data_IF_763272170325
#
_entry.id   IF_763272170325
#
_cell.length_a   1.000
_cell.length_b   1.000
_cell.length_c   1.000
_cell.angle_alpha   90.00
_cell.angle_beta   90.00
_cell.angle_gamma   90.00
#
_symmetry.space_group_name_H-M   'P 1'
#
loop_
_entity.id
_entity.type
_entity.pdbx_description
1 polymer ?
#
# COMPACT_ATOMS: atom_id res chain seq x y z
N UNK A 1 -15.90 -16.92 21.57
CA UNK A 1 -15.27 -15.82 20.42
C UNK A 1 -14.63 -14.64 21.51
N UNK A 2 -13.73 -13.92 21.31
CA UNK A 2 -13.49 -12.47 22.21
C UNK A 2 -14.38 -11.38 21.25
N UNK A 3 -14.85 -11.08 22.09
CA UNK A 3 -15.38 -9.42 21.17
C UNK A 3 -15.18 -8.27 21.74
N UNK A 4 -14.94 -6.66 20.72
CA UNK A 4 -14.65 -5.77 20.90
C UNK A 4 -16.07 -5.11 20.63
N UNK A 5 -15.73 -4.11 21.55
CA UNK A 5 -16.80 -3.04 20.86
C UNK A 5 -15.72 -1.14 21.22
N UNK A 6 -15.94 -1.08 20.12
CA UNK A 6 -15.39 0.72 19.76
C UNK A 6 -16.65 1.57 19.84
N UNK A 7 -16.63 2.19 21.02
CA UNK A 7 -17.83 3.34 21.13
C UNK A 7 -17.34 4.78 21.11
N UNK A 8 -18.62 5.48 20.96
CA UNK A 8 -18.79 6.55 20.70
C UNK A 8 -18.09 7.24 19.32
N UNK A 9 -17.52 6.72 18.46
CA UNK A 9 -16.39 7.03 17.63
C UNK A 9 -17.54 7.65 16.31
N UNK A 10 -16.66 8.87 16.01
CA UNK A 10 -16.92 9.31 13.69
C UNK A 10 -16.41 7.77 13.25
N UNK A 11 -17.16 7.31 12.82
CA UNK A 11 -17.04 6.18 11.78
C UNK A 11 -17.07 6.92 10.17
N UNK A 12 -15.85 6.85 9.41
CA UNK A 12 -15.76 7.51 8.44
C UNK A 12 -15.28 5.81 7.68
N UNK A 13 -16.19 5.82 6.36
CA UNK A 13 -15.96 4.35 5.77
C UNK A 13 -16.03 4.53 4.26
N UNK A 14 -15.76 4.11 2.96
CA UNK A 14 -16.42 4.20 1.65
C UNK A 14 -17.84 4.71 1.49
N UNK A 15 -18.34 6.18 1.24
CA UNK A 15 -19.58 6.70 0.59
C UNK A 15 -20.20 7.10 2.20
N UNK A 16 -19.86 6.52 3.34
CA UNK A 16 -20.81 6.74 4.87
C UNK A 16 -19.32 7.65 5.84
N UNK A 17 -20.05 8.24 6.47
CA UNK A 17 -19.27 9.58 7.31
C UNK A 17 -20.45 9.57 8.41
N UNK A 18 -20.53 8.48 10.01
CA UNK A 18 -21.29 9.05 11.11
C UNK A 18 -20.27 9.67 11.77
N UNK A 19 -21.21 10.44 11.71
CA UNK A 19 -20.57 11.67 13.53
C UNK A 19 -20.08 11.22 14.48
N UNK A 20 -21.21 10.01 14.98
CA UNK A 20 -21.04 9.25 16.45
C UNK A 20 -21.52 8.00 16.23
N UNK A 21 -20.85 7.20 16.09
CA UNK A 21 -21.30 5.25 15.90
C UNK A 21 -20.66 4.41 16.85
N UNK A 22 -21.14 3.57 17.47
CA UNK A 22 -20.53 2.03 18.01
C UNK A 22 -20.49 0.97 17.12
N UNK A 23 -19.14 0.37 16.94
CA UNK A 23 -18.38 -0.41 16.23
C UNK A 23 -18.29 -1.86 17.13
N UNK A 24 -19.33 -2.72 16.85
CA UNK A 24 -19.09 -3.93 17.57
C UNK A 24 -18.23 -5.32 16.85
N UNK A 25 -17.73 -5.55 17.39
CA UNK A 25 -16.93 -6.69 16.96
C UNK A 25 -16.74 -7.99 17.69
N UNK A 26 -16.56 -9.20 16.53
CA UNK A 26 -17.12 -11.13 17.04
C UNK A 26 -15.92 -11.77 16.41
N UNK A 27 -14.98 -12.06 16.68
CA UNK A 27 -13.72 -13.10 16.43
C UNK A 27 -13.24 -11.71 15.68
N UNK A 28 -12.90 -11.68 14.27
CA UNK A 28 -12.18 -11.20 13.23
C UNK A 28 -13.20 -10.71 12.30
N UNK A 29 -14.29 -10.31 13.20
CA UNK A 29 -15.56 -9.85 11.87
C UNK A 29 -15.97 -8.25 12.47
N UNK A 30 -16.83 -7.29 12.03
CA UNK A 30 -17.51 -6.24 12.22
C UNK A 30 -19.02 -7.18 12.46
N UNK A 31 -19.56 -7.32 13.10
CA UNK A 31 -20.84 -7.64 13.44
C UNK A 31 -22.10 -6.50 13.48
N UNK A 32 -21.49 -5.36 13.67
CA UNK A 32 -22.59 -4.06 13.78
C UNK A 32 -21.95 -2.94 13.72
N UNK A 33 -22.84 -1.90 13.15
CA UNK A 33 -21.81 -0.23 13.02
C UNK A 33 -23.39 0.30 13.11
N UNK A 34 -23.45 1.20 14.26
CA UNK A 34 -24.81 1.90 14.78
C UNK A 34 -24.63 3.01 15.95
N UNK A 35 -25.78 4.07 15.27
CA UNK A 35 -25.45 5.26 16.07
C UNK A 35 -26.32 5.17 17.24
N UNK A 36 -26.94 3.91 17.75
CA UNK A 36 -27.75 3.64 18.66
C UNK A 36 -26.77 2.73 19.60
N UNK A 37 -26.37 2.96 21.17
CA UNK A 37 -25.76 2.86 21.80
C UNK A 37 -25.66 0.75 21.46
N UNK A 38 -24.36 -0.22 21.59
CA UNK A 38 -24.87 -1.57 21.30
C UNK A 38 -24.39 -1.93 22.59
N UNK A 39 -25.06 -3.26 22.77
CA UNK A 39 -24.35 -3.87 24.43
C UNK A 39 -22.97 -3.98 24.75
N UNK A 40 -22.41 -4.54 26.02
CA UNK A 40 -21.03 -4.14 26.39
C UNK A 40 -20.27 -5.54 25.39
N UNK A 41 -19.61 -5.66 25.43
CA UNK A 41 -18.22 -6.78 24.90
C UNK A 41 -17.76 -7.13 26.45
N UNK A 42 -16.76 -8.32 25.79
CA UNK A 42 -15.59 -8.40 26.41
C UNK A 42 -14.50 -7.67 26.79
N UNK A 43 -14.36 -6.57 25.89
CA UNK A 43 -13.45 -5.43 25.75
C UNK A 43 -14.25 -4.31 25.50
N UNK A 44 -14.13 -3.33 25.75
CA UNK A 44 -14.69 -1.80 25.80
C UNK A 44 -14.03 -0.80 25.52
N UNK A 45 -13.87 -0.02 24.24
CA UNK A 45 -12.87 1.13 24.48
C UNK A 45 -13.90 2.24 24.13
N UNK A 46 -14.00 3.41 24.99
CA UNK A 46 -14.48 4.58 24.66
C UNK A 46 -13.71 4.92 23.35
N UNK A 47 -14.11 6.08 21.88
CA UNK A 47 -13.26 6.52 21.25
C UNK A 47 -13.83 7.68 20.47
N UNK A 48 -14.75 7.69 21.38
CA UNK A 48 -15.22 9.63 21.68
C UNK A 48 -13.89 10.50 21.34
N UNK A 49 -14.48 12.10 19.95
CA UNK A 49 -13.20 12.17 19.54
C UNK A 49 -12.25 11.72 18.99
N UNK A 50 -12.07 10.20 18.43
CA UNK A 50 -11.37 9.44 17.42
C UNK A 50 -12.62 9.23 16.16
N UNK A 51 -11.83 9.15 15.13
CA UNK A 51 -12.15 9.28 13.78
C UNK A 51 -12.13 7.42 13.44
N UNK A 52 -12.85 6.20 13.55
CA UNK A 52 -13.19 4.97 13.40
C UNK A 52 -12.93 4.75 11.53
N UNK A 53 -11.60 4.73 10.80
CA UNK A 53 -11.46 4.25 9.58
C UNK A 53 -10.84 2.35 9.23
N UNK A 54 -11.48 2.21 7.88
CA UNK A 54 -10.99 1.05 7.40
C UNK A 54 -9.13 1.01 7.82
N UNK A 55 -8.64 0.31 8.04
CA UNK A 55 -6.98 -0.16 8.48
C UNK A 55 -6.61 -0.03 6.63
N UNK A 56 -5.29 1.09 6.67
CA UNK A 56 -4.75 1.20 5.52
C UNK A 56 -4.38 0.01 5.15
N UNK A 57 -4.46 -0.16 3.59
CA UNK A 57 -3.48 -0.98 2.77
C UNK A 57 -2.39 -0.65 1.80
N UNK A 58 -1.54 -1.31 2.07
CA UNK A 58 0.13 -0.48 1.58
C UNK A 58 0.75 -1.53 0.27
N UNK A 59 0.02 -1.28 -1.04
CA UNK A 59 0.03 -2.49 -1.64
C UNK A 59 1.62 -2.38 -2.99
N UNK A 60 2.26 -1.72 -2.12
CA UNK A 60 3.46 -0.97 -3.38
C UNK A 60 4.49 -0.40 -1.97
N UNK A 61 5.54 -1.39 -1.14
CA UNK A 61 6.26 -1.11 0.01
C UNK A 61 7.13 -2.29 -0.07
N UNK A 62 8.69 -1.42 -0.40
CA UNK A 62 9.75 -2.53 -0.16
C UNK A 62 10.42 -2.61 1.45
N UNK A 63 10.69 -1.78 2.41
CA UNK A 63 11.12 -1.33 3.31
C UNK A 63 10.67 -0.58 4.36
N UNK A 64 10.65 -0.55 5.97
CA UNK A 64 10.93 0.03 6.91
C UNK A 64 11.76 -0.27 8.15
N UNK A 65 12.03 0.84 9.01
CA UNK A 65 12.76 0.70 10.08
C UNK A 65 14.06 0.16 9.82
N UNK A 66 14.50 0.40 8.98
CA UNK A 66 16.09 -0.39 9.04
C UNK A 66 16.02 -1.72 8.25
N UNK A 67 14.92 -2.07 7.74
CA UNK A 67 14.39 -3.57 7.04
C UNK A 67 13.95 -3.50 6.05
N UNK A 68 14.16 -4.14 5.09
CA UNK A 68 13.71 -4.11 3.36
C UNK A 68 12.91 -6.11 3.27
N UNK A 69 12.00 -5.72 2.45
CA UNK A 69 11.76 -7.45 2.02
C UNK A 69 13.40 -8.22 1.20
N UNK A 70 13.61 -7.62 0.35
CA UNK A 70 14.62 -8.20 -0.16
C UNK A 70 16.25 -8.37 0.88
N UNK A 71 15.95 -8.01 2.06
CA UNK A 71 16.95 -8.25 2.96
C UNK A 71 16.86 -10.30 3.23
N UNK A 72 15.40 -10.84 3.07
CA UNK A 72 15.03 -12.19 3.16
C UNK A 72 15.30 -12.62 4.46
N UNK A 73 15.06 -12.22 5.79
CA UNK A 73 15.19 -12.70 6.63
C UNK A 73 13.60 -12.99 7.48
N UNK A 74 13.40 -13.34 8.52
CA UNK A 74 11.85 -13.30 9.49
C UNK A 74 11.87 -12.51 9.97
N UNK A 75 12.92 -11.97 10.62
CA UNK A 75 13.07 -10.61 11.59
C UNK A 75 13.05 -9.40 10.72
N UNK A 76 13.01 -8.91 9.37
CA UNK A 76 12.69 -8.48 8.84
C UNK A 76 11.30 -8.14 8.34
N UNK A 77 10.61 -9.33 8.01
CA UNK A 77 9.39 -9.32 7.86
C UNK A 77 8.51 -8.97 9.25
N UNK A 78 9.02 -9.21 10.68
CA UNK A 78 8.19 -9.30 12.14
C UNK A 78 8.70 -7.75 12.13
N UNK A 79 9.83 -6.94 11.68
CA UNK A 79 10.15 -5.50 12.08
C UNK A 79 9.17 -5.04 10.96
N UNK A 80 9.26 -5.10 9.78
CA UNK A 80 8.24 -4.22 9.02
C UNK A 80 6.56 -4.75 9.26
N UNK A 81 5.91 -5.49 9.62
CA UNK A 81 4.77 -6.15 9.91
C UNK A 81 4.20 -5.54 11.29
N UNK A 82 4.93 -5.26 12.03
CA UNK A 82 4.83 -4.69 13.24
C UNK A 82 4.58 -3.23 13.00
N UNK A 83 5.43 -2.35 12.28
CA UNK A 83 6.06 -0.90 12.63
C UNK A 83 5.14 -0.42 11.24
N UNK A 84 4.50 -0.88 10.82
CA UNK A 84 3.65 -0.60 9.57
C UNK A 84 1.94 -0.31 10.40
N UNK A 85 2.05 -0.85 11.86
CA UNK A 85 0.77 -0.70 12.49
C UNK A 85 0.71 0.87 12.73
N UNK A 86 2.00 1.59 13.38
CA UNK A 86 2.22 2.77 13.89
C UNK A 86 1.56 3.74 12.86
N UNK A 87 1.78 3.25 11.31
CA UNK A 87 1.29 3.99 10.11
C UNK A 87 -0.02 4.26 9.92
N UNK A 88 -1.28 3.07 10.72
CA UNK A 88 -2.33 2.39 10.25
C UNK A 88 -2.42 1.75 9.24
N UNK A 89 -1.53 0.75 8.53
CA UNK A 89 -1.16 -0.02 8.18
C UNK A 89 -1.54 -1.12 8.21
N UNK A 90 -2.86 -2.06 8.20
CA UNK A 90 -3.25 -3.21 8.78
C UNK A 90 -3.10 -4.84 7.68
N UNK A 91 -2.85 -4.30 6.20
CA UNK A 91 -2.76 -4.64 5.11
C UNK A 91 -1.66 -4.36 4.17
N UNK A 92 -1.01 -5.34 3.70
CA UNK A 92 0.63 -5.47 2.40
C UNK A 92 0.66 -5.51 1.78
N UNK A 93 1.37 -5.87 0.56
CA UNK A 93 1.87 -6.57 0.08
C UNK A 93 3.41 -6.64 0.04
N UNK A 94 4.03 -7.94 0.19
CA UNK A 94 5.63 -7.44 0.38
C UNK A 94 6.27 -7.17 -1.04
N UNK A 95 6.60 -6.06 -1.40
CA UNK A 95 7.21 -6.19 -2.77
C UNK A 95 8.70 -6.28 -3.02
N UNK A 96 8.92 -6.97 -4.25
CA UNK A 96 9.88 -7.39 -4.41
C UNK A 96 10.17 -6.80 -5.59
N UNK A 97 11.62 -6.18 -5.51
CA UNK A 97 12.55 -5.17 -6.30
C UNK A 97 13.14 -5.93 -7.59
N UNK A 98 13.62 -5.61 -8.41
CA UNK A 98 14.26 -6.15 -9.61
C UNK A 98 15.76 -6.50 -9.14
N UNK A 99 15.43 -8.60 -8.92
CA UNK A 99 16.74 -9.43 -8.29
C UNK A 99 16.28 -10.75 -9.03
N UNK A 100 17.69 -11.33 -8.90
CA UNK A 100 18.02 -12.95 -9.29
C UNK A 100 16.21 -13.63 -9.46
N UNK A 101 15.61 -14.47 -10.28
CA UNK A 101 14.34 -15.70 -9.65
C UNK A 101 14.94 -16.05 -8.48
N UNK A 102 16.62 -16.63 -8.16
CA UNK A 102 16.48 -17.26 -6.42
C UNK A 102 16.21 -16.22 -5.24
N UNK A 103 16.18 -15.30 -5.59
CA UNK A 103 16.11 -14.31 -4.70
C UNK A 103 14.29 -13.79 -4.33
N UNK A 104 13.85 -13.62 -5.46
CA UNK A 104 12.83 -13.76 -5.40
C UNK A 104 11.53 -14.94 -5.11
N UNK A 105 12.18 -16.04 -5.46
CA UNK A 105 11.44 -17.39 -4.90
C UNK A 105 11.66 -17.39 -3.58
N UNK A 106 13.07 -17.12 -3.11
CA UNK A 106 12.93 -16.85 -1.47
C UNK A 106 12.58 -16.00 -0.61
N UNK A 107 11.85 -14.63 -1.10
CA UNK A 107 11.22 -13.66 -0.96
C UNK A 107 9.34 -14.21 -1.11
N UNK A 108 9.12 -14.97 -1.32
CA UNK A 108 8.13 -16.24 -1.90
C UNK A 108 7.83 -17.24 -0.58
N UNK A 109 9.10 -17.63 -0.41
CA UNK A 109 8.91 -18.61 1.11
C UNK A 109 9.31 -17.85 2.48
N UNK A 110 9.83 -16.54 2.59
CA UNK A 110 9.65 -15.45 3.69
C UNK A 110 8.32 -15.22 4.10
N UNK A 111 7.50 -14.65 2.50
CA UNK A 111 6.00 -14.48 2.63
C UNK A 111 5.60 -15.70 3.22
N UNK A 112 5.47 -17.03 3.04
CA UNK A 112 4.69 -18.18 3.55
C UNK A 112 5.19 -18.39 5.55
N UNK A 113 6.16 -18.26 5.18
CA UNK A 113 6.81 -18.61 6.91
C UNK A 113 6.20 -17.23 7.99
N UNK A 114 5.90 -16.15 7.20
CA UNK A 114 5.32 -14.72 7.96
C UNK A 114 3.91 -15.36 8.14
N UNK A 115 3.28 -15.25 7.28
CA UNK A 115 1.97 -16.14 7.08
C UNK A 115 1.50 -16.91 8.32
N UNK A 116 2.69 -17.83 7.96
CA UNK A 116 2.11 -19.25 9.14
C UNK A 116 2.98 -18.58 10.86
N UNK A 117 3.53 -18.00 11.25
CA UNK A 117 3.95 -17.34 12.13
C UNK A 117 2.96 -17.04 12.64
N UNK A 118 2.19 -15.65 11.87
CA UNK A 118 1.21 -14.78 12.51
C UNK A 118 0.13 -15.21 12.64
N UNK A 119 -0.38 -16.55 12.00
CA UNK A 119 -1.62 -17.34 12.03
C UNK A 119 -1.19 -17.77 13.39
N UNK A 120 0.09 -18.82 13.48
CA UNK A 120 -0.43 -19.38 15.06
C UNK A 120 -0.48 -18.56 16.06
N UNK A 121 0.44 -17.45 15.82
CA UNK A 121 0.31 -15.74 16.94
C UNK A 121 -1.42 -15.51 17.31
N UNK A 122 -1.63 -15.69 16.21
CA UNK A 122 -3.29 -15.03 16.31
C UNK A 122 -3.95 -16.46 16.73
N UNK A 123 -3.99 -17.95 16.41
CA UNK A 123 -5.00 -18.37 17.08
C UNK A 123 -4.45 -19.11 18.36
N UNK A 124 -3.09 -18.56 18.71
CA UNK A 124 -3.11 -19.30 20.58
C UNK A 124 -4.03 -18.40 21.52
N UNK A 125 -4.61 -19.66 22.15
CA UNK A 125 -5.47 -19.44 23.22
C UNK A 125 -4.58 -18.03 24.40
N UNK A 126 -3.85 -17.90 23.97
CA UNK A 126 -3.03 -16.50 25.09
C UNK A 126 -3.51 -15.57 24.61
N UNK A 127 -3.98 -14.73 25.65
CA UNK A 127 -4.36 -13.22 25.33
C UNK A 127 -3.25 -12.11 24.97
N UNK A 128 -2.70 -12.36 23.89
CA UNK A 128 -1.52 -11.32 23.84
C UNK A 128 -2.06 -10.23 22.45
N UNK A 129 -2.02 -9.14 23.03
CA UNK A 129 -2.55 -8.23 21.71
C UNK A 129 -1.78 -8.58 20.41
N UNK A 130 -2.25 -8.79 19.34
CA UNK A 130 -1.58 -8.89 18.03
C UNK A 130 -1.03 -7.60 17.46
N UNK A 131 0.20 -7.73 17.05
CA UNK A 131 1.00 -6.98 16.64
C UNK A 131 1.67 -6.80 15.09
N UNK A 132 1.01 -7.43 14.49
CA UNK A 132 1.30 -7.52 13.19
C UNK A 132 0.24 -7.60 12.14
N UNK A 133 0.90 -6.55 10.83
CA UNK A 133 0.03 -5.85 9.29
C UNK A 133 -0.52 -7.94 8.56
N UNK A 134 -1.45 -8.10 8.29
CA UNK A 134 -1.55 -9.12 7.52
C UNK A 134 -1.15 -8.55 5.98
N UNK A 135 0.12 -9.93 5.88
CA UNK A 135 0.67 -9.49 4.00
C UNK A 135 -0.21 -10.66 3.45
N UNK A 136 -0.72 -9.47 2.53
CA UNK A 136 -1.89 -9.87 1.64
C UNK A 136 -0.88 -10.52 0.62
N UNK A 137 -0.11 -10.44 0.35
CA UNK A 137 0.23 -11.65 -1.01
C UNK A 137 1.62 -10.32 -1.30
N UNK A 138 2.20 -10.40 -2.41
CA UNK A 138 3.33 -10.34 -2.87
C UNK A 138 2.71 -9.27 -4.29
N UNK A 139 3.85 -8.41 -4.32
CA UNK A 139 3.86 -7.58 -5.43
C UNK A 139 5.68 -7.53 -5.86
N UNK A 140 5.07 -8.38 -7.18
CA UNK A 140 6.40 -8.39 -7.77
C UNK A 140 7.02 -6.35 -8.55
N UNK A 141 7.75 -5.78 -8.34
CA UNK A 141 7.98 -4.83 -9.02
C UNK A 141 9.33 -4.87 -9.85
N UNK A 142 9.34 -5.55 -11.18
CA UNK A 142 10.21 -5.77 -12.14
C UNK A 142 10.51 -7.10 -12.24
N UNK A 143 11.46 -8.14 -12.79
CA UNK A 143 12.31 -7.50 -13.53
C UNK A 143 12.24 -6.70 -15.08
N UNK A 144 11.08 -6.74 -15.54
CA UNK A 144 10.51 -7.03 -16.84
C UNK A 144 10.24 -5.49 -16.75
N UNK A 145 11.20 -4.70 -16.83
CA UNK A 145 11.33 -2.80 -16.87
C UNK A 145 12.38 -2.74 -18.22
N UNK A 146 11.78 -1.61 -18.86
CA UNK A 146 13.05 -0.96 -20.04
C UNK A 146 13.83 -0.43 -19.15
N UNK A 147 14.72 -0.48 -19.65
CA UNK A 147 16.50 -0.06 -19.05
C UNK A 147 16.20 1.26 -19.00
N UNK A 148 16.32 1.78 -20.34
CA UNK A 148 16.11 4.01 -19.86
C UNK A 148 14.94 3.99 -18.72
N UNK A 149 14.11 3.51 -18.10
CA UNK A 149 13.25 3.93 -17.29
C UNK A 149 13.53 3.22 -15.73
N UNK A 150 14.92 2.56 -16.02
CA UNK A 150 14.88 1.54 -14.72
C UNK A 150 15.27 2.24 -13.51
N UNK A 151 15.42 3.71 -13.29
CA UNK A 151 14.78 4.48 -12.41
C UNK A 151 16.01 3.58 -11.44
N UNK A 152 15.39 3.77 -9.77
CA UNK A 152 16.47 2.83 -8.77
C UNK A 152 16.44 1.13 -8.93
N UNK A 153 16.16 0.70 -9.84
CA UNK A 153 15.69 -0.74 -10.38
C UNK A 153 17.16 -1.48 -10.71
N UNK A 154 17.77 -2.21 -10.66
CA UNK A 154 19.34 -2.81 -10.71
C UNK A 154 19.13 -3.29 -12.52
N UNK A 155 19.97 -2.76 -12.96
CA UNK A 155 19.72 -3.31 -14.77
C UNK A 155 20.57 -4.36 -14.73
N UNK A 156 21.33 -5.02 -14.01
CA UNK A 156 21.92 -5.98 -14.20
C UNK A 156 20.74 -7.07 -14.36
N UNK A 157 20.05 -7.03 -13.43
CA UNK A 157 18.94 -8.24 -13.33
C UNK A 157 17.30 -7.70 -14.33
N UNK A 158 17.56 -6.89 -15.19
CA UNK A 158 16.29 -6.70 -16.03
C UNK A 158 15.97 -7.75 -16.88
N UNK A 159 14.78 -7.88 -17.34
CA UNK A 159 14.54 -9.22 -18.20
C UNK A 159 12.61 -8.62 -19.31
N UNK A 160 13.32 -9.83 -20.40
CA UNK A 160 12.14 -9.28 -20.89
C UNK A 160 10.81 -9.95 -20.29
N UNK A 161 9.67 -10.01 -20.29
CA UNK A 161 8.57 -10.70 -19.77
C UNK A 161 8.36 -12.19 -19.63
N UNK A 162 8.62 -12.56 -18.82
CA UNK A 162 8.39 -14.18 -18.66
C UNK A 162 7.77 -14.81 -17.47
N UNK A 163 6.63 -15.30 -18.37
CA UNK A 163 5.44 -15.51 -17.81
C UNK A 163 5.57 -16.98 -17.01
N UNK A 164 6.35 -18.26 -17.45
CA UNK A 164 6.87 -19.27 -16.84
C UNK A 164 7.71 -19.16 -15.29
N UNK A 165 8.52 -17.81 -15.33
CA UNK A 165 8.99 -17.10 -14.18
C UNK A 165 7.85 -16.90 -12.91
N UNK A 166 7.10 -16.27 -13.59
CA UNK A 166 6.02 -15.81 -12.55
C UNK A 166 5.06 -16.90 -11.69
N UNK A 167 4.42 -17.57 -13.06
CA UNK A 167 4.01 -18.76 -12.30
C UNK A 167 4.81 -19.79 -11.39
N UNK A 168 6.11 -20.09 -11.55
CA UNK A 168 7.33 -20.79 -10.82
C UNK A 168 6.91 -19.89 -9.43
N UNK A 169 7.23 -18.64 -9.48
CA UNK A 169 7.03 -18.13 -7.94
C UNK A 169 5.80 -17.97 -7.27
N UNK A 170 4.52 -17.96 -8.18
CA UNK A 170 2.83 -17.86 -7.89
C UNK A 170 2.96 -19.11 -6.97
N UNK A 171 3.71 -20.32 -7.95
CA UNK A 171 3.75 -21.83 -7.19
C UNK A 171 3.90 -21.49 -5.75
N UNK A 172 4.84 -20.71 -4.74
CA UNK A 172 5.35 -20.51 -3.58
C UNK A 172 4.77 -20.46 -3.02
N UNK A 173 4.39 -19.02 -3.26
CA UNK A 173 3.20 -17.87 -2.42
C UNK A 173 2.57 -17.04 -3.19
N UNK A 174 1.37 -16.64 -3.38
CA UNK A 174 0.29 -15.96 -4.04
C UNK A 174 1.00 -14.65 -4.74
N UNK A 175 1.38 -14.38 -5.91
CA UNK A 175 1.57 -13.22 -6.27
C UNK A 175 0.18 -12.69 -6.82
N UNK A 176 0.33 -11.46 -6.08
CA UNK A 176 -0.85 -10.58 -6.42
C UNK A 176 -0.67 -9.52 -7.50
N UNK A 177 -0.26 -9.19 -7.92
CA UNK A 177 0.59 -7.72 -8.69
C UNK A 177 1.95 -8.15 -9.51
N UNK A 178 1.43 -8.01 -10.33
CA UNK A 178 3.66 -7.65 -11.17
C UNK A 178 3.42 -6.75 -12.03
N UNK A 179 4.36 -5.85 -11.85
CA UNK A 179 4.79 -4.20 -12.48
C UNK A 179 5.64 -4.43 -13.68
N UNK A 180 5.50 -4.60 -15.00
CA UNK A 180 5.88 -4.05 -15.83
C UNK A 180 5.94 -3.19 -16.93
N UNK A 181 6.86 -3.04 -17.87
CA UNK A 181 7.08 -2.20 -19.30
C UNK A 181 6.08 -2.73 -20.61
N UNK A 182 4.95 -2.35 -20.39
CA UNK A 182 4.37 -2.71 -21.56
C UNK A 182 4.52 -2.46 -23.18
N UNK A 183 6.24 -1.80 -23.42
CA UNK A 183 6.39 -2.04 -24.53
C UNK A 183 7.22 -3.23 -25.05
N UNK A 184 7.90 -3.78 -23.64
CA UNK A 184 8.51 -5.06 -24.36
C UNK A 184 8.38 -6.03 -25.09
N UNK A 185 8.67 -6.71 -25.99
CA UNK A 185 8.61 -7.44 -26.52
C UNK A 185 7.76 -8.85 -25.77
N UNK A 186 6.42 -9.13 -26.39
CA UNK A 186 5.85 -10.18 -25.75
C UNK A 186 5.17 -9.74 -24.50
N UNK A 187 5.30 -7.95 -24.17
CA UNK A 187 4.02 -7.88 -23.03
C UNK A 187 2.91 -7.80 -22.74
N UNK A 188 2.03 -8.45 -24.06
CA UNK A 188 0.83 -8.31 -24.33
C UNK A 188 0.29 -9.69 -24.12
N UNK A 189 1.11 -10.77 -24.51
CA UNK A 189 0.68 -12.25 -23.92
C UNK A 189 0.85 -12.41 -22.55
N UNK A 190 1.86 -11.87 -22.24
CA UNK A 190 2.46 -11.60 -20.54
C UNK A 190 1.41 -10.93 -19.92
N UNK A 191 0.86 -10.07 -20.05
CA UNK A 191 -0.57 -9.26 -20.01
C UNK A 191 -1.76 -10.29 -19.44
N UNK A 192 -2.23 -11.40 -20.39
CA UNK A 192 -3.14 -12.07 -21.09
C UNK A 192 -2.98 -13.20 -20.10
N UNK A 193 -1.78 -14.01 -19.85
CA UNK A 193 -1.28 -14.38 -19.23
C UNK A 193 -1.49 -14.33 -17.87
N UNK A 194 -0.93 -13.32 -16.88
CA UNK A 194 -1.12 -12.60 -16.16
C UNK A 194 -2.31 -12.76 -15.26
N UNK A 195 -3.41 -11.58 -16.41
CA UNK A 195 -4.75 -12.16 -16.20
C UNK A 195 -5.36 -12.99 -16.28
N UNK A 196 -5.16 -14.22 -16.49
CA UNK A 196 -5.19 -15.64 -16.51
C UNK A 196 -5.22 -16.52 -15.10
N UNK A 197 -4.45 -16.17 -14.87
CA UNK A 197 -3.30 -16.35 -13.70
C UNK A 197 -4.51 -15.57 -12.51
N UNK A 198 -5.16 -14.67 -12.33
CA UNK A 198 -5.52 -13.77 -11.57
C UNK A 198 -5.02 -13.13 -10.85
N UNK A 199 -3.59 -12.71 -11.70
CA UNK A 199 -2.81 -11.85 -11.23
C UNK A 199 -2.88 -10.18 -11.95
N UNK A 200 -2.56 -9.25 -11.05
CA UNK A 200 -2.74 -7.37 -11.38
C UNK A 200 -1.95 -7.67 -12.57
N UNK A 201 -2.05 -7.34 -13.40
CA UNK A 201 -1.22 -6.51 -14.40
C UNK A 201 -0.94 -5.19 -14.12
N UNK A 202 0.49 -4.54 -13.78
CA UNK A 202 0.57 -3.19 -13.39
C UNK A 202 2.00 -2.58 -14.49
N UNK A 203 1.06 -1.37 -15.34
CA UNK A 203 2.36 -0.80 -15.90
C UNK A 203 3.45 0.35 -15.18
N UNK A 204 4.63 0.29 -15.57
CA UNK A 204 5.08 0.86 -15.05
C UNK A 204 6.32 0.92 -15.12
N UNK A 205 7.81 1.96 -14.99
CA UNK A 205 9.43 1.90 -15.35
C UNK A 205 9.23 2.09 -17.29
N UNK A 206 8.73 2.36 -17.64
CA UNK A 206 8.12 2.58 -18.93
C UNK A 206 8.44 3.61 -19.99
N UNK A 207 8.91 3.92 -20.95
CA UNK A 207 8.53 4.74 -21.82
C UNK A 207 7.32 4.18 -23.05
N UNK A 208 6.52 3.46 -22.75
CA UNK A 208 5.33 3.44 -24.00
C UNK A 208 4.32 4.57 -23.93
N UNK A 209 4.49 4.95 -24.92
CA UNK A 209 3.57 5.78 -25.29
C UNK A 209 1.90 5.47 -25.55
N UNK A 210 1.08 6.23 -25.87
CA UNK A 210 -0.51 5.77 -25.69
C UNK A 210 -0.94 4.78 -26.38
N UNK A 211 -0.39 4.24 -27.53
CA UNK A 211 -1.10 3.58 -28.37
C UNK A 211 -0.82 2.08 -27.75
N UNK A 212 0.37 2.22 -27.23
CA UNK A 212 1.06 0.94 -26.27
C UNK A 212 0.35 0.50 -25.40
N UNK A 213 -0.07 1.73 -24.68
CA UNK A 213 -0.58 1.60 -23.42
C UNK A 213 -2.06 0.99 -23.63
N UNK A 214 -2.98 1.65 -24.74
CA UNK A 214 -4.31 0.91 -24.97
C UNK A 214 -4.09 -0.72 -25.48
N UNK A 215 -2.93 -1.00 -26.20
CA UNK A 215 -2.70 -2.71 -26.52
C UNK A 215 -2.99 -3.18 -24.95
N UNK A 216 -2.09 -2.75 -24.16
CA UNK A 216 -1.69 -3.42 -22.86
C UNK A 216 -2.96 -3.48 -22.26
N UNK A 217 -3.82 -2.31 -21.74
CA UNK A 217 -5.02 -2.08 -21.48
C UNK A 217 -6.10 -3.22 -22.05
N UNK A 218 -6.16 -3.12 -23.32
CA UNK A 218 -7.18 -4.07 -24.15
C UNK A 218 -6.89 -5.92 -23.95
N UNK A 219 -5.24 -6.34 -23.19
CA UNK A 219 -5.29 -7.04 -22.85
C UNK A 219 -5.44 -7.88 -21.24
N UNK A 220 -5.69 -6.44 -20.63
CA UNK A 220 -6.24 -6.65 -19.54
C UNK A 220 -5.24 -6.03 -18.01
N UNK A 221 -4.45 -5.11 -18.55
CA UNK A 221 -3.57 -4.21 -17.96
C UNK A 221 -4.38 -3.40 -17.33
N UNK A 222 -4.85 -3.32 -16.03
CA UNK A 222 -5.50 -2.43 -15.18
C UNK A 222 -4.91 -1.61 -13.79
N UNK A 223 -3.52 -1.61 -13.54
CA UNK A 223 -2.99 -0.91 -12.98
C UNK A 223 -2.20 0.38 -13.66
N UNK A 224 -1.42 1.43 -12.94
CA UNK A 224 -0.44 2.17 -13.32
C UNK A 224 0.24 2.22 -11.59
N UNK A 225 1.38 1.46 -11.75
CA UNK A 225 2.64 1.95 -10.82
C UNK A 225 3.22 3.59 -10.75
N UNK A 226 3.31 3.84 -9.19
CA UNK A 226 3.62 4.88 -8.46
C UNK A 226 3.83 5.43 -9.85
N UNK A 227 2.07 6.33 -10.62
CA UNK A 227 1.93 6.75 -11.16
C UNK A 227 2.48 8.09 -11.59
N UNK A 228 2.67 8.53 -12.81
CA UNK A 228 3.74 9.43 -13.41
C UNK A 228 5.45 9.63 -13.20
N UNK A 229 5.66 8.62 -11.83
CA UNK A 229 7.36 8.49 -11.59
C UNK A 229 7.81 7.34 -12.79
N UNK A 230 8.58 7.47 -13.25
CA UNK A 230 9.33 6.77 -14.51
C UNK A 230 8.68 6.05 -15.39
N UNK A 231 8.10 7.29 -15.92
CA UNK A 231 7.01 7.42 -17.25
C UNK A 231 7.51 8.25 -18.04
N UNK A 232 7.04 8.33 -19.07
CA UNK A 232 6.95 9.45 -20.11
C UNK A 232 5.99 10.27 -19.63
N UNK A 233 6.61 12.21 -19.44
CA UNK A 233 5.27 12.76 -19.38
C UNK A 233 4.16 13.12 -20.02
N UNK A 234 3.53 13.84 -19.62
CA UNK A 234 2.35 14.39 -20.62
C UNK A 234 2.71 15.18 -21.96
N UNK A 235 2.90 15.01 -22.45
CA UNK A 235 3.46 15.80 -24.08
C UNK A 235 2.09 16.24 -25.10
N UNK A 236 1.39 17.40 -25.50
CA UNK A 236 0.07 17.65 -26.58
C UNK A 236 0.36 17.05 -27.61
N UNK A 237 1.49 16.56 -28.25
CA UNK A 237 1.17 16.02 -29.69
C UNK A 237 1.71 14.30 -29.36
N UNK A 238 2.54 13.92 -28.32
CA UNK A 238 2.60 12.62 -28.43
C UNK A 238 2.36 11.73 -26.48
N UNK A 239 1.35 11.50 -26.88
CA UNK A 239 0.74 11.16 -25.59
C UNK A 239 1.19 9.93 -25.25
N UNK A 240 1.54 9.60 -24.18
CA UNK A 240 2.22 9.08 -23.06
C UNK A 240 1.18 7.76 -22.33
N UNK A 241 1.51 6.88 -21.73
CA UNK A 241 1.38 5.99 -20.77
C UNK A 241 0.39 7.09 -20.01
N UNK A 242 0.98 8.20 -19.28
CA UNK A 242 0.44 8.60 -18.65
C UNK A 242 -0.99 9.73 -19.06
N UNK A 243 -0.99 9.74 -20.26
CA UNK A 243 -2.10 9.95 -20.95
C UNK A 243 -3.13 9.45 -20.88
N UNK A 244 -2.44 8.16 -21.22
CA UNK A 244 -3.66 6.61 -21.28
C UNK A 244 -4.31 6.69 -19.87
N UNK A 245 -3.43 6.63 -18.82
CA UNK A 245 -3.99 6.46 -17.68
C UNK A 245 -5.02 7.03 -17.06
N UNK A 246 -4.47 8.59 -17.28
CA UNK A 246 -5.61 10.18 -16.97
C UNK A 246 -7.00 9.51 -17.64
N UNK A 247 -6.99 9.36 -18.84
CA UNK A 247 -8.19 8.62 -19.83
C UNK A 247 -8.90 7.70 -19.61
N UNK A 248 -8.29 6.49 -18.98
CA UNK A 248 -9.03 5.54 -18.72
C UNK A 248 -9.65 5.51 -17.37
N UNK A 249 -10.68 5.39 -17.19
CA UNK A 249 -11.73 4.69 -16.09
C UNK A 249 -12.11 3.80 -15.58
N UNK A 250 -11.54 2.99 -16.51
CA UNK A 250 -11.27 1.00 -15.73
C UNK A 250 -9.82 1.24 -15.24
N UNK A 251 -8.80 1.81 -15.38
CA UNK A 251 -7.73 1.73 -14.73
C UNK A 251 -7.28 2.51 -13.56
N UNK A 252 -6.75 1.81 -12.36
CA UNK A 252 -6.10 1.94 -11.14
C UNK A 252 -5.00 3.02 -11.24
N UNK A 253 -4.87 3.74 -10.58
CA UNK A 253 -3.54 4.68 -10.60
C UNK A 253 -2.75 4.75 -9.09
N UNK A 254 -1.40 4.55 -8.96
CA UNK A 254 -1.13 4.65 -7.76
C UNK A 254 -0.64 5.84 -7.34
N UNK A 255 -0.74 6.48 -6.40
CA UNK A 255 0.20 7.47 -5.95
C UNK A 255 0.94 7.93 -4.68
N UNK A 256 1.98 8.03 -4.96
CA UNK A 256 3.13 8.87 -3.26
C UNK A 256 2.91 10.02 -3.08
N UNK A 257 1.59 10.33 -2.48
CA UNK A 257 1.58 11.55 -2.20
C UNK A 257 2.13 12.33 -0.57
N UNK A 258 4.28 12.28 -0.55
CA UNK A 258 5.03 12.78 -0.44
C UNK A 258 5.32 13.81 -0.37
N UNK A 259 4.65 14.72 -1.47
CA UNK A 259 5.26 15.57 -2.41
C UNK A 259 6.66 15.70 -2.46
N UNK A 260 7.78 14.63 -2.40
CA UNK A 260 8.25 14.24 -3.44
C UNK A 260 8.27 13.97 -4.71
N UNK A 261 7.30 13.11 -4.70
CA UNK A 261 7.17 12.07 -5.96
C UNK A 261 6.17 12.85 -6.63
N UNK A 262 5.16 13.37 -6.38
CA UNK A 262 4.54 14.54 -6.98
C UNK A 262 3.70 15.30 -6.21
N UNK A 263 4.04 16.71 -7.13
CA UNK A 263 3.85 17.42 -6.34
C UNK A 263 2.15 17.90 -6.24
N UNK A 264 1.53 18.81 -5.29
CA UNK A 264 -0.04 19.37 -4.89
C UNK A 264 -0.67 19.41 -6.44
N UNK A 265 0.03 20.53 -7.24
CA UNK A 265 -1.13 20.06 -8.41
C UNK A 265 -1.09 19.05 -9.27
N UNK A 266 -0.08 18.23 -8.81
CA UNK A 266 -0.05 16.94 -10.05
C UNK A 266 -1.33 16.17 -9.19
N UNK A 267 -0.88 15.97 -7.53
CA UNK A 267 -2.06 15.49 -7.00
C UNK A 267 -3.35 15.67 -7.46
N UNK A 268 -3.64 16.87 -7.05
CA UNK A 268 -5.07 17.59 -7.82
C UNK A 268 -5.72 16.94 -9.16
N UNK A 269 -4.19 17.53 -10.44
CA UNK A 269 -4.81 16.93 -11.70
C UNK A 269 -5.22 15.68 -11.73
N UNK A 270 -4.39 14.36 -11.40
CA UNK A 270 -4.52 12.81 -11.19
C UNK A 270 -5.92 12.92 -10.28
N UNK A 271 -6.19 13.31 -9.36
CA UNK A 271 -8.01 13.03 -8.28
C UNK A 271 -8.44 13.78 -9.53
N UNK A 272 -8.78 14.81 -9.95
CA UNK A 272 -9.82 14.93 -10.69
C UNK A 272 -10.20 14.54 -11.94
N UNK A 273 -9.23 13.59 -12.19
CA UNK A 273 -9.06 13.00 -13.91
C UNK A 273 -9.48 11.94 -13.34
N UNK A 274 -9.35 10.88 -12.51
CA UNK A 274 -9.13 9.88 -12.09
C UNK A 274 -10.78 9.32 -10.81
N UNK A 275 -10.88 10.33 -10.59
CA UNK A 275 -11.74 10.58 -9.17
C UNK A 275 -11.18 9.93 -8.21
N UNK A 276 -12.16 9.54 -6.95
CA UNK A 276 -11.83 8.72 -6.23
C UNK A 276 -11.36 7.62 -5.74
N UNK A 277 -12.30 6.84 -6.42
CA UNK A 277 -12.99 5.36 -6.99
C UNK A 277 -11.52 4.89 -7.63
N UNK A 278 -10.47 5.61 -8.35
CA UNK A 278 -9.39 5.26 -9.28
C UNK A 278 -8.28 5.32 -8.80
N UNK A 279 -8.13 5.99 -7.58
CA UNK A 279 -6.88 6.87 -6.82
C UNK A 279 -6.83 5.58 -5.66
N UNK A 280 -5.29 4.95 -5.92
CA UNK A 280 -4.64 4.18 -4.87
C UNK A 280 -3.70 5.42 -3.85
N UNK A 281 -3.54 4.96 -3.06
CA UNK A 281 -2.33 5.70 -2.08
C UNK A 281 -1.10 4.82 -2.14
N UNK A 282 -0.14 4.69 -2.17
CA UNK A 282 1.12 3.94 -1.89
C UNK A 282 2.14 4.44 -1.02
N UNK A 283 3.39 3.78 -0.50
CA UNK A 283 4.12 4.36 -0.09
C UNK A 283 5.61 4.46 -1.48
N UNK A 284 5.66 3.15 -1.66
CA UNK A 284 6.81 2.86 -2.11
C UNK A 284 8.03 3.11 -1.23
N UNK A 285 7.97 2.84 0.08
CA UNK A 285 8.62 3.00 0.98
C UNK A 285 9.98 2.47 0.97
N UNK A 286 11.06 2.71 1.31
CA UNK A 286 12.61 1.31 1.61
C UNK A 286 13.02 1.86 2.84
N UNK A 287 13.77 1.22 3.42
CA UNK A 287 14.16 0.75 4.41
C UNK A 287 14.17 1.59 5.15
N UNK A 288 14.79 3.18 4.94
CA UNK A 288 14.55 3.77 5.86
C UNK A 288 13.73 4.65 6.65
N UNK A 289 12.25 4.64 6.06
CA UNK A 289 10.91 5.04 5.79
C UNK A 289 11.25 4.64 7.66
N UNK A 290 10.94 5.79 8.53
CA UNK A 290 10.77 5.74 9.89
C UNK A 290 12.49 5.87 10.46
N UNK A 291 13.26 6.38 9.65
CA UNK A 291 14.75 6.25 9.87
C UNK A 291 15.31 7.87 10.21
N UNK A 292 16.19 7.88 10.76
CA UNK A 292 17.29 9.09 10.98
C UNK A 292 17.48 9.23 8.97
N UNK A 293 18.31 10.98 8.60
CA UNK A 293 18.79 10.90 7.66
C UNK A 293 19.84 10.12 7.84
N UNK A 294 20.61 9.58 6.73
CA UNK A 294 21.88 8.77 6.48
C UNK A 294 21.82 8.26 5.34
N UNK A 295 22.92 7.59 5.14
CA UNK A 295 23.50 6.23 4.05
C UNK A 295 22.28 4.59 4.09
N UNK A 296 21.77 4.61 3.31
CA UNK A 296 21.16 3.59 3.66
C UNK A 296 21.08 2.85 1.82
N UNK A 297 20.27 1.57 1.67
CA UNK A 297 20.54 0.73 0.64
C UNK A 297 19.38 0.46 -0.12
N UNK A 298 19.19 0.15 -1.38
CA UNK A 298 17.62 -0.22 -1.86
C UNK A 298 18.33 -0.88 -3.18
N UNK A 299 17.66 -2.63 -3.20
CA UNK A 299 17.92 -3.34 -4.25
C UNK A 299 19.75 -3.60 -4.37
N UNK A 300 20.12 -3.55 -2.80
CA UNK A 300 22.07 -3.32 -3.51
C UNK A 300 22.45 -1.56 -4.06
N UNK A 301 21.95 -0.66 -4.29
CA UNK A 301 22.22 0.24 -4.91
C UNK A 301 22.40 1.04 -3.76
N UNK A 302 22.88 2.29 -3.67
CA UNK A 302 23.47 3.28 -2.40
C UNK A 302 22.36 4.32 -2.28
N UNK A 303 21.73 4.73 -1.42
CA UNK A 303 20.48 5.77 -1.24
C UNK A 303 21.31 6.36 -0.13
N UNK A 304 21.67 7.99 -0.54
CA UNK A 304 21.05 8.79 0.42
C UNK A 304 19.45 9.29 1.05
N UNK A 305 19.49 9.55 2.09
CA UNK A 305 18.57 10.42 3.00
C UNK A 305 18.85 11.36 3.12
N UNK A 306 18.70 12.81 2.83
CA UNK A 306 18.24 14.15 3.30
C UNK A 306 16.83 14.43 3.27
N UNK A 307 16.23 15.66 4.16
CA UNK A 307 15.74 16.40 4.05
C UNK A 307 13.81 15.50 3.54
N UNK A 308 14.04 14.36 4.31
CA UNK A 308 13.02 13.41 3.98
C UNK A 308 12.89 13.03 2.14
N UNK A 309 13.52 12.88 1.47
CA UNK A 309 13.75 12.70 0.20
C UNK A 309 15.42 11.51 0.34
N UNK A 310 14.94 10.53 -0.54
CA UNK A 310 15.43 9.33 -0.55
C UNK A 310 16.37 9.40 -2.04
N UNK A 311 17.30 9.47 -2.23
CA UNK A 311 18.25 9.61 -4.05
C UNK A 311 18.97 8.59 -4.17
N UNK A 312 19.67 8.11 -5.34
CA UNK A 312 20.56 7.38 -5.39
C UNK A 312 22.18 7.95 -4.98
N UNK A 313 22.97 7.68 -4.31
CA UNK A 313 23.40 8.29 -4.08
C UNK A 313 24.91 8.16 -5.21
N UNK A 314 25.29 7.77 -5.84
CA UNK A 314 26.15 7.36 -7.15
C UNK A 314 25.31 7.71 -8.20
N UNK A 315 24.36 8.38 -8.25
CA UNK A 315 23.98 9.47 -9.48
C UNK A 315 23.42 10.81 -9.56
N UNK A 316 23.66 11.51 -10.15
CA UNK A 316 23.86 12.83 -10.00
C UNK A 316 22.49 13.48 -10.05
N UNK A 317 21.69 13.94 -9.94
CA UNK A 317 20.61 14.51 -9.59
C UNK A 317 20.50 15.83 -11.11
N UNK A 318 19.79 15.01 -12.24
CA UNK A 318 19.23 16.03 -13.17
C UNK A 318 17.77 16.66 -13.29
N UNK A 319 17.59 18.14 -12.57
CA UNK A 319 16.23 18.21 -12.98
C UNK A 319 15.18 18.05 -14.15
N UNK A 320 16.31 18.16 -15.10
CA UNK A 320 15.58 17.86 -16.97
C UNK A 320 15.43 16.20 -16.83
N UNK A 321 16.08 15.79 -16.04
CA UNK A 321 15.77 13.31 -16.51
C UNK A 321 14.40 13.48 -16.31
N UNK A 322 13.46 12.76 -16.95
CA UNK A 322 12.48 12.06 -17.21
C UNK A 322 12.73 10.98 -16.49
N UNK A 323 13.93 10.50 -15.57
CA UNK A 323 13.75 9.18 -14.81
C UNK A 323 14.40 10.26 -13.64
N UNK A 324 13.91 10.52 -12.26
CA UNK A 324 14.46 11.09 -11.04
C UNK A 324 15.68 9.76 -10.97
N UNK A 325 16.80 10.68 -10.39
CA UNK A 325 17.58 9.99 -9.42
C UNK A 325 16.84 9.69 -7.79
N UNK A 326 15.51 9.89 -7.37
CA UNK A 326 14.64 9.11 -6.76
C UNK A 326 14.67 7.99 -6.39
N UNK A 327 14.82 7.20 -5.15
CA UNK A 327 14.95 5.78 -4.77
C UNK A 327 13.82 5.46 -3.95
N UNK A 328 13.00 5.01 -4.57
CA UNK A 328 11.38 4.84 -3.20
C UNK A 328 11.40 5.78 -2.73
N UNK A 329 10.55 6.08 -1.50
CA UNK A 329 10.16 6.84 -0.45
C UNK A 329 10.63 6.76 0.75
N UNK A 330 10.99 7.55 1.49
CA UNK A 330 10.47 7.63 3.23
C UNK A 330 9.80 7.77 3.25
N UNK A 331 8.34 7.93 3.01
CA UNK A 331 6.69 8.19 3.33
C UNK A 331 5.85 7.14 4.02
N UNK A 332 5.42 7.91 5.19
CA UNK A 332 4.92 7.39 6.14
C UNK A 332 3.15 6.80 5.48
N UNK A 333 2.24 5.86 5.75
CA UNK A 333 1.20 5.89 4.78
C UNK A 333 0.41 7.03 5.54
N UNK A 334 0.29 6.96 6.89
CA UNK A 334 -0.77 8.19 7.50
C UNK A 334 -0.21 9.92 6.94
N UNK A 335 0.97 10.11 6.68
CA UNK A 335 1.46 11.09 5.99
C UNK A 335 0.95 11.84 4.86
N UNK A 336 1.49 10.54 3.82
CA UNK A 336 0.64 10.22 2.66
C UNK A 336 -0.73 10.99 2.55
N UNK A 337 -1.74 9.91 3.37
CA UNK A 337 -3.06 10.00 3.71
C UNK A 337 -3.76 11.56 3.79
N UNK A 338 -2.94 12.17 5.01
CA UNK A 338 -3.10 13.55 5.29
C UNK A 338 -3.17 15.00 4.13
N UNK A 339 -1.35 14.57 3.78
CA UNK A 339 -1.49 15.17 2.29
C UNK A 339 -2.70 15.09 1.17
N UNK A 340 -2.88 13.57 1.47
CA UNK A 340 -3.80 13.58 -0.08
C UNK A 340 -5.37 14.54 0.57
N UNK A 341 -5.74 13.97 1.44
CA UNK A 341 -6.94 14.73 2.02
C UNK A 341 -7.05 16.20 1.96
N UNK A 342 -5.22 16.46 2.27
CA UNK A 342 -6.07 18.32 2.79
C UNK A 342 -5.44 18.86 0.89
N UNK A 343 -5.20 18.30 -0.02
CA UNK A 343 -4.46 18.84 -1.11
C UNK A 343 -5.61 18.78 -1.96
N UNK A 344 -6.49 17.63 -1.92
CA UNK A 344 -7.55 17.36 -2.78
C UNK A 344 -8.90 18.20 -2.30
N UNK A 345 -8.93 18.50 -1.07
CA UNK A 345 -10.47 18.83 -0.51
C UNK A 345 -11.69 17.42 -0.54
N UNK A 346 -11.46 16.59 -0.66
CA UNK A 346 -12.31 15.98 -0.57
C UNK A 346 -12.99 15.27 0.25
N UNK A 347 -14.65 15.26 1.13
CA UNK A 347 -15.03 14.60 2.09
C UNK A 347 -14.12 13.73 2.12
N UNK A 348 -14.37 13.54 3.44
CA UNK A 348 -13.40 11.74 4.31
C UNK A 348 -13.90 10.66 3.71
N UNK A 349 -15.01 10.88 3.65
CA UNK A 349 -15.64 9.38 3.12
C UNK A 349 -15.57 8.95 1.53
N UNK A 350 -14.92 9.95 0.97
CA UNK A 350 -14.50 9.72 -0.56
C UNK A 350 -12.69 9.69 -0.44
N UNK A 351 -12.01 10.49 -0.03
CA UNK A 351 -10.78 10.25 0.08
C UNK A 351 -10.20 9.45 0.93
N UNK A 352 -11.11 8.49 1.80
CA UNK A 352 -10.39 7.12 2.44
C UNK A 352 -10.46 6.00 1.40
N UNK A 353 -11.53 6.51 0.46
CA UNK A 353 -11.14 4.71 -0.72
C UNK A 353 -10.15 4.63 -1.48
N UNK A 354 -9.37 5.72 -1.34
CA UNK A 354 -7.46 5.65 -1.73
C UNK A 354 -7.08 5.53 -0.25
N UNK A 355 -7.00 4.65 0.33
CA UNK A 355 -6.43 4.14 1.23
C UNK A 355 -6.16 2.66 2.00
N UNK A 356 -7.78 2.06 1.17
CA UNK A 356 -7.72 0.53 0.95
C UNK A 356 -9.15 -0.12 -0.06
N UNK A 357 -9.92 0.64 -0.01
CA UNK A 357 -10.97 -0.06 -0.21
C UNK A 357 -10.65 -0.30 -1.76
N UNK A 358 -10.14 1.04 -2.46
CA UNK A 358 -9.57 0.97 -3.97
C UNK A 358 -8.49 -0.43 -3.98
N UNK A 359 -7.57 -0.46 -3.16
CA UNK A 359 -6.71 -1.23 -3.14
C UNK A 359 -7.23 -3.23 -3.10
N UNK A 360 -8.10 -3.09 -2.31
CA UNK A 360 -8.86 -4.30 -1.99
C UNK A 360 -10.09 -4.76 -3.37
N UNK A 361 -10.77 -3.86 -3.72
CA UNK A 361 -11.06 -3.94 -5.14
C UNK A 361 -9.84 -4.42 -6.08
N UNK A 362 -9.35 -3.58 -6.55
CA UNK A 362 -8.43 -4.27 -7.48
C UNK A 362 -7.57 -5.27 -7.26
N UNK A 363 -7.43 -6.14 -5.85
CA UNK A 363 -6.89 -6.86 -6.03
C UNK A 363 -7.54 -8.26 -5.27
N UNK A 364 -9.18 -7.76 -6.00
CA UNK A 364 -10.16 -9.02 -5.65
C UNK A 364 -10.81 -9.61 -4.20
N UNK A 365 -10.17 -8.54 -3.14
CA UNK A 365 -10.29 -9.09 -1.77
C UNK A 365 -12.00 -8.28 -1.69
N UNK A 366 -12.42 -9.37 -1.03
CA UNK A 366 -14.22 -8.69 -1.09
C UNK A 366 -14.69 -8.34 0.12
N UNK A 367 -13.70 -8.94 1.45
CA UNK A 367 -14.26 -8.40 2.54
C UNK A 367 -13.09 -7.51 3.88
N UNK A 368 -12.24 -6.62 2.90
CA UNK A 368 -11.33 -5.72 3.81
C UNK A 368 -11.87 -4.34 2.79
N UNK A 369 -11.36 -3.35 3.85
CA UNK A 369 -11.31 -1.95 3.37
C UNK A 369 -12.78 -1.17 3.29
N UNK A 370 -13.49 -1.81 4.52
CA UNK A 370 -14.23 -1.05 4.93
C UNK A 370 -15.05 -1.09 6.27
N UNK A 371 -15.84 -0.08 7.24
CA UNK A 371 -15.94 -0.56 7.93
C UNK A 371 -17.50 -0.85 8.01
N UNK A 372 -18.33 -1.69 8.02
CA UNK A 372 -19.64 -2.16 7.46
C UNK A 372 -19.60 -3.91 8.11
N UNK A 373 -20.68 -4.15 8.18
CA UNK A 373 -20.85 -5.62 9.03
C UNK A 373 -20.74 -6.25 7.82
N UNK A 374 -20.18 -7.62 8.48
CA UNK A 374 -19.46 -8.73 7.73
C UNK A 374 -18.23 -8.35 7.00
N UNK A 375 -17.63 -7.54 7.10
CA UNK A 375 -16.45 -7.21 6.66
C UNK A 375 -15.26 -7.79 7.87
N UNK A 376 -14.13 -7.72 7.41
CA UNK A 376 -12.78 -8.01 8.52
C UNK A 376 -12.84 -6.84 9.29
N UNK A 377 -12.61 -6.87 10.78
CA UNK A 377 -12.28 -6.05 10.69
C UNK A 377 -10.48 -5.43 11.68
N UNK A 378 -10.76 -5.32 10.41
CA UNK A 378 -9.11 -4.12 10.13
C UNK A 378 -9.31 -2.90 10.44
N UNK A 379 -9.28 -2.24 11.17
CA UNK A 379 -9.28 -0.58 11.52
C UNK A 379 -8.15 0.23 11.45
N UNK A 380 -8.53 1.29 11.73
CA UNK A 380 -7.56 2.33 12.04
C UNK A 380 -8.24 3.49 12.96
N UNK A 381 -7.69 3.79 13.83
CA UNK A 381 -8.24 4.76 14.67
C UNK A 381 -7.69 5.75 14.98
N UNK A 382 -7.81 7.24 14.43
CA UNK A 382 -7.58 8.50 14.22
C UNK A 382 -7.61 9.12 14.84
N UNK A 383 -6.88 10.54 15.19
CA UNK A 383 -7.36 11.87 16.10
C UNK A 383 -7.84 12.73 14.91
N UNK A 384 -7.95 13.27 15.32
CA UNK A 384 -8.44 14.92 14.61
C UNK A 384 -7.64 15.46 13.31
N UNK A 385 -6.48 14.93 13.72
CA UNK A 385 -5.25 15.58 12.73
C UNK A 385 -4.85 14.20 12.04
N UNK A 386 -5.68 13.33 11.81
CA UNK A 386 -5.30 12.13 10.93
C UNK A 386 -4.15 10.91 11.34
N UNK A 387 -3.61 11.15 12.46
CA UNK A 387 -2.23 10.75 13.11
C UNK A 387 -3.38 9.35 13.39
N UNK A 388 -2.99 8.44 13.20
CA UNK A 388 -2.95 6.41 13.71
C UNK A 388 -2.71 6.72 15.03
N UNK A 389 -3.45 6.06 15.87
CA UNK A 389 -3.69 6.10 17.63
C UNK A 389 -3.86 4.68 18.03
N UNK A 390 -4.31 3.95 17.42
CA UNK A 390 -4.61 2.38 17.25
C UNK A 390 -5.04 1.93 15.84
N UNK A 391 -4.53 0.60 16.10
CA UNK A 391 -5.45 -0.19 14.65
C UNK A 391 -5.69 -1.61 15.92
N UNK A 392 -6.90 -1.93 15.08
CA UNK A 392 -7.93 -3.37 14.95
C UNK A 392 -7.08 -4.24 13.79
N UNK A 393 -6.60 -5.29 13.74
CA UNK A 393 -6.05 -6.25 13.08
C UNK A 393 -6.75 -7.62 13.25
N UNK A 394 -7.98 -8.01 11.90
CA UNK A 394 -8.57 -9.21 12.78
C UNK A 394 -9.66 -9.34 13.71
N UNK A 395 -9.67 -8.15 14.26
CA UNK A 395 -10.43 -7.94 15.07
C UNK A 395 -10.18 -8.12 16.75
N UNK A 396 -8.50 -8.01 16.37
CA UNK A 396 -7.73 -7.68 17.85
C UNK A 396 -7.45 -5.89 17.74
N UNK A 397 -7.56 -5.73 18.83
CA UNK A 397 -6.60 -4.49 19.07
C UNK A 397 -5.11 -4.10 19.30
N UNK A 398 -4.27 -3.32 18.05
CA UNK A 398 -3.09 -3.74 18.36
C UNK A 398 -2.44 -2.49 18.84
N UNK A 399 -2.41 -2.37 20.52
CA UNK A 399 -1.79 -1.46 21.47
C UNK A 399 -1.14 -2.20 22.18
N UNK A 400 -0.08 -1.52 23.06
CA UNK A 400 0.74 -2.12 24.27
C UNK A 400 -0.04 -1.62 25.36
N UNK A 401 0.04 -1.92 26.60
CA UNK A 401 -1.04 -1.67 27.98
C UNK A 401 -0.52 -0.29 28.06
N UNK A 402 0.91 0.05 28.00
CA UNK A 402 0.83 1.45 28.09
C UNK A 402 0.21 2.44 27.29
N UNK A 403 0.06 2.26 25.53
CA UNK A 403 -0.50 2.96 25.18
C UNK A 403 -1.73 2.41 25.37
N UNK A 404 -3.20 1.75 25.70
CA UNK A 404 -3.79 2.28 26.13
C UNK A 404 -4.46 3.10 27.31
N UNK A 405 -3.06 2.84 28.62
CA UNK A 405 -3.11 4.00 29.35
C UNK A 405 -3.06 5.63 28.38
N UNK A 406 -2.40 5.91 27.96
CA UNK A 406 -2.43 6.92 26.80
C UNK A 406 -3.88 7.73 25.81
N UNK A 407 -4.51 6.14 25.62
CA UNK A 407 -5.56 6.17 24.69
C UNK A 407 -6.30 6.68 25.36
N UNK A 408 -6.86 6.43 26.69
CA UNK A 408 -7.40 6.98 27.81
C UNK A 408 -7.13 8.38 28.39
N UNK A 409 -6.32 8.81 28.15
CA UNK A 409 -5.59 9.95 28.87
C UNK A 409 -6.15 11.18 27.79
N UNK A 410 -5.74 10.85 26.40
CA UNK A 410 -6.38 10.81 25.27
C UNK A 410 -7.92 11.33 25.15
N UNK A 411 -8.86 10.14 25.14
CA UNK A 411 -10.08 10.86 25.22
C UNK A 411 -10.65 11.64 26.35
N UNK A 412 -9.74 11.64 27.29
CA UNK A 412 -10.58 11.89 28.86
C UNK A 412 -9.59 13.50 28.56
N UNK A 413 -8.91 14.16 27.87
CA UNK A 413 -8.38 15.47 27.52
C UNK A 413 -9.76 16.16 27.14
N UNK A 414 -10.10 17.45 27.50
CA UNK A 414 -11.19 18.55 27.27
C UNK A 414 -10.48 19.44 25.65
#
# INVERSE_FOLDING_TARGET
MSSLLLRNARVVSPGVDLARADVAIEGERIVAVSETPLAKADETVDAAGLIVVPGFVDIHTHGRSGKDFCDLTDEAFDVMGRDRLKDGVTGFLATGLTRPESDLAELCRCVERYKSRTSEIFNSLTFKPFYFSTCLGIHLEGPFFNPEMAGAQNPAYLKKPDLAMVERLNAISPVKKVSFAPELEGAEDFTRGLVAMGIVASGGHSAADYDTFERARRAGMTHLTHFCNAMIPIHHLRPSMVTGGLLADDVFVEIICDGVHLSDPMIRLVTKAKGPDRTMLITDSMCAAGCPDGMYTLGGLRVRVADGCARLADVPYDPKSVVSNVAGSVALFHRCFQRYAQVTGLPLCEAIKATSWNQCVSLGIPDRGKVEAGFIADLTLLDRELNPVATVVNGRLSVSAAERACLREMITAP
#
